data_IF_219368554638
#
_entry.id   IF_219368554638
#
_cell.length_a   1.000
_cell.length_b   1.000
_cell.length_c   1.000
_cell.angle_alpha   90.00
_cell.angle_beta   90.00
_cell.angle_gamma   90.00
#
_symmetry.space_group_name_H-M   'P 1'
#
loop_
_entity.id
_entity.type
_entity.pdbx_description
1 polymer ?
#
# COMPACT_ATOMS: atom_id res chain seq x y z
N UNK A 1 -25.76 -13.79 0.39
CA UNK A 1 -24.15 -14.39 -0.99
C UNK A 1 -22.95 -13.65 -0.03
N UNK A 2 -22.18 -14.31 -0.27
CA UNK A 2 -20.36 -14.03 0.27
C UNK A 2 -19.67 -13.16 -0.82
N UNK A 3 -19.67 -11.91 -0.53
CA UNK A 3 -18.20 -11.41 -1.51
C UNK A 3 -17.41 -11.72 -1.57
N UNK A 4 -17.06 -12.32 -2.72
CA UNK A 4 -15.31 -12.72 -2.80
C UNK A 4 -14.67 -11.92 -1.88
N UNK A 5 -13.44 -12.16 -1.43
CA UNK A 5 -12.09 -11.41 -0.78
C UNK A 5 -11.30 -10.80 -2.13
N UNK A 6 -11.33 -9.72 -1.22
CA UNK A 6 -10.32 -9.23 -2.05
C UNK A 6 -8.61 -9.27 -1.96
N UNK A 7 -8.24 -10.00 -1.08
CA UNK A 7 -7.20 -10.69 -1.31
C UNK A 7 -7.13 -12.58 -0.84
N UNK A 8 -6.49 -13.58 -2.18
CA UNK A 8 -6.88 -14.51 -1.04
C UNK A 8 -5.16 -15.29 -1.49
N UNK A 9 -4.39 -15.30 -0.88
CA UNK A 9 -3.11 -16.07 -0.93
C UNK A 9 -2.77 -17.48 0.01
N UNK A 10 -2.62 -18.30 -0.90
CA UNK A 10 -2.30 -20.03 -0.43
C UNK A 10 -0.84 -20.14 -0.94
N UNK A 11 -0.41 -20.23 0.23
CA UNK A 11 1.28 -20.93 -0.48
C UNK A 11 2.46 -19.95 -0.99
N UNK A 12 1.98 -18.33 -0.98
CA UNK A 12 2.84 -17.28 -1.39
C UNK A 12 4.68 -17.25 -1.79
N UNK A 13 4.83 -17.59 -2.59
CA UNK A 13 6.62 -17.44 -2.55
C UNK A 13 7.05 -17.00 -3.67
N UNK A 14 8.15 -16.43 -2.91
CA UNK A 14 8.93 -15.38 -3.66
C UNK A 14 10.37 -15.30 -3.70
N UNK A 15 11.02 -15.30 -4.74
CA UNK A 15 12.61 -15.63 -4.58
C UNK A 15 13.54 -14.37 -4.91
N UNK A 16 14.56 -14.26 -4.73
CA UNK A 16 15.35 -13.34 -5.40
C UNK A 16 17.43 -14.09 -5.56
N UNK A 17 17.06 -14.72 -6.21
CA UNK A 17 18.50 -15.67 -6.30
C UNK A 17 17.85 -17.07 -5.89
N UNK A 18 19.19 -17.07 -4.67
CA UNK A 18 18.45 -18.31 -3.77
C UNK A 18 18.06 -17.59 -2.43
N UNK A 19 17.91 -16.69 -2.17
CA UNK A 19 17.27 -15.91 -1.13
C UNK A 19 15.48 -15.92 -1.25
N UNK A 20 14.90 -16.69 -0.08
CA UNK A 20 13.46 -16.48 -0.23
C UNK A 20 13.21 -15.43 0.09
N UNK A 21 12.38 -14.33 -0.24
CA UNK A 21 11.65 -13.20 0.56
C UNK A 21 10.58 -13.11 1.25
N UNK A 22 9.62 -14.27 0.20
CA UNK A 22 8.32 -14.85 0.86
C UNK A 22 8.65 -16.31 0.57
N UNK A 23 8.21 -17.04 1.84
CA UNK A 23 8.22 -18.72 2.09
C UNK A 23 6.50 -18.98 2.69
N UNK A 24 5.78 -19.28 1.75
CA UNK A 24 4.45 -19.94 2.02
C UNK A 24 3.89 -19.17 2.30
N UNK A 25 3.60 -18.00 2.53
CA UNK A 25 2.19 -17.10 2.79
C UNK A 25 0.85 -17.23 2.70
N UNK A 26 -0.14 -17.48 3.52
CA UNK A 26 -1.46 -17.85 3.23
C UNK A 26 -2.01 -17.09 3.82
N UNK A 27 -3.50 -16.16 3.54
CA UNK A 27 -4.01 -15.27 4.62
C UNK A 27 -5.27 -14.85 3.21
N UNK A 28 -6.46 -14.91 3.56
CA UNK A 28 -7.30 -13.92 3.11
C UNK A 28 -7.66 -12.95 3.57
N UNK A 29 -8.08 -11.86 3.09
CA UNK A 29 -8.73 -10.28 3.34
C UNK A 29 -9.50 -10.16 2.63
N UNK A 30 -10.90 -9.64 3.24
CA UNK A 30 -11.92 -9.38 2.42
C UNK A 30 -12.43 -8.12 2.19
N UNK A 31 -13.27 -7.61 1.24
CA UNK A 31 -13.25 -6.45 1.01
C UNK A 31 -13.63 -5.26 1.97
N UNK A 32 -13.57 -3.97 2.07
CA UNK A 32 -13.40 -3.40 2.68
C UNK A 32 -12.47 -2.87 4.10
N UNK A 33 -11.42 -4.69 4.34
CA UNK A 33 -10.83 -4.58 5.30
C UNK A 33 -9.38 -4.35 5.55
N UNK A 34 -8.99 -4.13 6.05
CA UNK A 34 -7.29 -3.46 6.69
C UNK A 34 -7.01 -4.59 7.32
N UNK A 35 -5.59 -4.90 6.28
CA UNK A 35 -4.39 -6.00 6.77
C UNK A 35 -3.44 -5.12 7.09
N UNK A 36 -2.68 -4.59 8.53
CA UNK A 36 -1.69 -4.51 8.87
C UNK A 36 -0.46 -5.54 8.83
N UNK A 37 1.00 -5.21 8.28
CA UNK A 37 1.87 -6.03 8.12
C UNK A 37 3.04 -5.68 9.03
N UNK A 38 3.34 -6.21 9.79
CA UNK A 38 4.31 -6.03 10.77
C UNK A 38 6.02 -6.69 10.41
N UNK A 39 7.23 -6.63 10.75
CA UNK A 39 8.17 -7.50 10.84
C UNK A 39 9.77 -6.40 10.94
N UNK A 40 10.70 -7.15 10.57
CA UNK A 40 11.72 -5.96 10.78
C UNK A 40 12.09 -5.63 9.32
N UNK A 41 13.35 -5.31 8.98
CA UNK A 41 13.96 -4.78 7.83
C UNK A 41 14.30 -6.31 7.07
N UNK A 42 13.63 -6.15 5.46
CA UNK A 42 13.87 -7.40 4.99
C UNK A 42 13.37 -8.83 4.98
N UNK A 43 12.22 -8.99 6.25
CA UNK A 43 11.29 -9.81 6.11
C UNK A 43 10.07 -10.20 5.57
N UNK A 44 10.35 -9.22 4.29
CA UNK A 44 9.38 -9.36 2.91
C UNK A 44 8.17 -8.62 2.84
N UNK A 45 7.86 -7.53 3.61
CA UNK A 45 6.56 -6.66 3.68
C UNK A 45 6.51 -6.07 2.15
N UNK A 46 7.73 -5.23 1.77
CA UNK A 46 7.57 -4.33 0.68
C UNK A 46 7.53 -5.86 -0.39
N UNK A 47 8.50 -7.05 -0.14
CA UNK A 47 7.89 -7.55 -1.42
C UNK A 47 6.21 -8.44 -1.40
N UNK A 48 5.54 -8.57 -0.34
CA UNK A 48 4.19 -8.95 -0.42
C UNK A 48 3.29 -7.95 -1.20
N UNK A 49 3.46 -6.61 -0.74
CA UNK A 49 2.98 -5.32 -1.60
C UNK A 49 3.43 -5.35 -3.16
N UNK A 50 4.21 -5.69 -3.44
CA UNK A 50 4.97 -5.67 -4.74
C UNK A 50 4.04 -6.55 -5.78
N UNK A 51 3.92 -7.65 -5.12
CA UNK A 51 3.37 -9.32 -5.73
C UNK A 51 1.83 -8.69 -5.95
N UNK A 52 1.13 -8.35 -4.96
CA UNK A 52 -0.31 -7.90 -4.84
C UNK A 52 -0.04 -6.21 -5.98
N UNK A 53 0.62 -5.61 -5.80
CA UNK A 53 0.51 -4.64 -6.87
C UNK A 53 1.04 -5.16 -8.26
N UNK A 54 0.73 -6.28 -8.38
CA UNK A 54 1.27 -6.55 -10.00
C UNK A 54 2.78 -6.29 -10.17
N UNK A 55 3.74 -5.77 -9.46
CA UNK A 55 5.07 -5.45 -9.82
C UNK A 55 6.03 -6.68 -10.05
N UNK A 56 5.16 -7.41 -9.10
CA UNK A 56 6.19 -8.67 -8.83
C UNK A 56 5.39 -9.77 -9.39
N UNK A 57 6.52 -11.14 -10.33
CA UNK A 57 5.70 -12.86 -9.97
C UNK A 57 5.69 -13.42 -8.97
N UNK A 58 5.22 -14.12 -8.52
CA UNK A 58 5.43 -15.14 -8.05
C UNK A 58 5.69 -16.32 -8.23
N UNK A 59 6.48 -16.94 -7.50
CA UNK A 59 7.58 -18.07 -8.26
C UNK A 59 6.94 -19.30 -7.28
N UNK A 60 5.96 -19.39 -6.87
CA UNK A 60 5.04 -20.44 -5.82
C UNK A 60 3.84 -20.30 -5.28
N UNK A 61 2.79 -21.04 -4.73
CA UNK A 61 1.99 -20.72 -4.22
C UNK A 61 0.55 -20.61 -5.34
N UNK A 62 -0.59 -19.51 -4.65
CA UNK A 62 -1.27 -19.19 -5.81
C UNK A 62 -1.87 -17.51 -4.92
N UNK A 63 -2.00 -16.80 -5.81
CA UNK A 63 -2.36 -15.62 -5.38
C UNK A 63 -3.53 -14.92 -6.21
N UNK A 64 -4.86 -14.26 -5.67
CA UNK A 64 -5.92 -13.82 -6.09
C UNK A 64 -6.17 -12.43 -5.52
N UNK A 65 -6.38 -11.20 -6.40
CA UNK A 65 -6.22 -9.94 -6.16
C UNK A 65 -7.68 -9.64 -6.68
N UNK A 66 -8.60 -9.05 -6.57
CA UNK A 66 -9.89 -8.25 -6.49
C UNK A 66 -10.79 -9.43 -7.73
N UNK A 67 -10.91 -10.53 -7.21
CA UNK A 67 -10.96 -12.14 -7.41
C UNK A 67 -10.38 -12.33 -9.38
N UNK A 68 -9.11 -11.73 -9.13
CA UNK A 68 -8.07 -12.09 -10.66
C UNK A 68 -6.76 -12.63 -9.85
N UNK A 69 -6.83 -13.90 -10.81
CA UNK A 69 -5.54 -14.87 -10.58
C UNK A 69 -4.23 -14.01 -10.79
N UNK A 70 -3.29 -13.91 -10.11
CA UNK A 70 -1.85 -13.24 -10.20
C UNK A 70 -1.08 -14.47 -10.65
N UNK A 71 -0.20 -14.76 -11.62
CA UNK A 71 0.40 -12.98 -12.49
C UNK A 71 -0.46 -13.22 -13.82
N UNK A 72 -1.27 -14.19 -14.18
CA UNK A 72 -1.58 -14.09 -15.34
C UNK A 72 -2.94 -13.21 -15.91
N UNK A 73 -4.04 -12.70 -14.81
CA UNK A 73 -5.00 -11.58 -14.74
C UNK A 73 -4.50 -10.39 -14.41
N UNK A 74 -2.96 -10.19 -13.98
CA UNK A 74 -2.06 -8.94 -13.76
C UNK A 74 -2.68 -7.60 -13.90
N UNK A 75 -3.08 -7.72 -15.34
CA UNK A 75 -3.50 -6.18 -16.29
C UNK A 75 -4.90 -5.68 -15.57
N UNK A 76 -5.73 -6.78 -15.09
CA UNK A 76 -7.31 -6.35 -14.87
C UNK A 76 -6.95 -5.90 -13.43
N UNK A 77 -6.40 -6.13 -12.55
CA UNK A 77 -5.80 -5.84 -11.41
C UNK A 77 -5.86 -3.91 -11.44
N UNK A 78 -4.32 -3.96 -12.14
CA UNK A 78 -3.65 -2.71 -11.87
C UNK A 78 -4.15 -1.61 -12.35
N UNK A 79 -5.60 -0.95 -12.62
CA UNK A 79 -6.43 -0.23 -13.07
C UNK A 79 -6.86 -0.22 -11.50
N UNK A 80 -7.30 -0.70 -10.69
CA UNK A 80 -8.30 -0.77 -9.30
C UNK A 80 -7.37 -0.81 -8.02
N UNK A 81 -6.02 -0.48 -8.32
CA UNK A 81 -4.84 -0.67 -7.07
C UNK A 81 -4.62 0.33 -7.20
N UNK A 82 -4.19 0.97 -6.11
CA UNK A 82 -3.45 2.37 -5.46
C UNK A 82 -1.96 1.94 -4.63
N UNK A 83 -0.40 2.07 -5.16
CA UNK A 83 -0.28 1.83 -4.71
C UNK A 83 0.92 2.91 -4.23
N UNK A 84 1.18 3.07 -2.72
CA UNK A 84 2.65 3.84 -2.31
C UNK A 84 3.14 3.27 -1.35
N UNK A 85 5.11 3.24 -2.03
CA UNK A 85 5.93 2.43 -1.93
C UNK A 85 6.85 3.34 -1.62
N UNK A 86 7.88 3.17 -0.72
CA UNK A 86 8.98 3.30 -0.14
C UNK A 86 9.42 4.33 -1.44
N UNK A 87 9.26 4.08 -2.20
CA UNK A 87 9.99 5.50 -3.92
C UNK A 87 8.63 6.05 -3.87
N UNK A 88 9.05 7.29 -4.16
CA UNK A 88 7.33 8.12 -4.45
C UNK A 88 7.10 7.86 -6.10
N UNK A 89 7.71 7.07 -6.76
CA UNK A 89 7.01 6.85 -8.42
C UNK A 89 6.84 8.28 -8.75
N UNK A 90 7.13 9.85 -8.53
CA UNK A 90 7.63 10.63 -9.16
C UNK A 90 8.27 10.78 -10.28
N UNK A 91 8.44 11.80 -10.98
CA UNK A 91 9.27 12.22 -11.96
C UNK A 91 9.57 13.14 -11.25
N UNK A 92 10.96 13.88 -11.22
CA UNK A 92 11.72 15.04 -10.16
C UNK A 92 10.89 15.99 -10.34
N UNK A 93 11.64 15.95 -12.02
CA UNK A 93 12.06 16.98 -13.36
C UNK A 93 10.69 17.40 -13.27
N UNK A 94 9.57 16.94 -13.24
CA UNK A 94 8.01 17.26 -13.50
C UNK A 94 7.47 18.38 -12.66
N UNK A 95 6.63 19.29 -12.81
CA UNK A 95 5.91 19.49 -11.66
C UNK A 95 5.01 18.64 -10.88
N UNK A 96 4.56 18.66 -9.66
CA UNK A 96 2.86 17.91 -9.13
C UNK A 96 2.41 17.57 -10.29
N UNK A 97 1.69 19.00 -10.25
CA UNK A 97 0.23 18.72 -11.20
C UNK A 97 0.59 18.20 -12.89
N UNK A 98 1.82 18.34 -13.05
CA UNK A 98 2.05 17.28 -14.24
C UNK A 98 2.40 15.65 -13.93
N UNK A 99 2.76 15.65 -13.05
CA UNK A 99 2.57 14.11 -12.35
C UNK A 99 1.57 13.30 -12.75
N UNK A 100 0.28 13.75 -11.86
CA UNK A 100 -0.56 13.68 -11.49
C UNK A 100 -1.19 13.52 -13.12
N UNK A 101 -1.44 14.99 -13.58
CA UNK A 101 -1.81 14.52 -14.80
C UNK A 101 -1.27 13.43 -15.99
N UNK A 102 -0.40 13.41 -15.84
CA UNK A 102 0.46 11.95 -16.81
C UNK A 102 -0.68 10.83 -15.70
N UNK A 103 -0.51 10.37 -14.59
CA UNK A 103 -1.12 9.10 -13.79
C UNK A 103 -2.47 9.34 -14.57
N UNK A 104 -3.19 10.77 -14.59
CA UNK A 104 -4.73 10.80 -14.81
C UNK A 104 -4.93 10.17 -16.24
N UNK A 105 -4.04 10.47 -17.32
CA UNK A 105 -4.48 10.31 -18.74
C UNK A 105 -3.93 8.58 -18.69
N UNK A 106 -3.09 8.35 -18.01
CA UNK A 106 -2.88 6.62 -18.09
C UNK A 106 -3.83 5.65 -16.91
N UNK A 107 -4.40 6.00 -16.41
CA UNK A 107 -5.60 5.17 -15.93
C UNK A 107 -7.11 5.84 -16.52
N UNK A 108 -7.07 6.87 -17.17
CA UNK A 108 -8.74 7.66 -17.52
C UNK A 108 -9.23 8.39 -16.63
N UNK A 109 -8.35 8.71 -15.70
CA UNK A 109 -8.97 9.79 -14.84
C UNK A 109 -9.22 11.26 -14.91
N UNK A 110 -10.51 11.74 -14.34
CA UNK A 110 -10.96 12.74 -14.94
C UNK A 110 -9.66 14.00 -14.34
N UNK A 111 -9.38 15.04 -15.71
CA UNK A 111 -8.54 15.67 -15.43
C UNK A 111 -8.57 16.80 -14.04
N UNK A 112 -10.07 16.93 -13.72
CA UNK A 112 -10.28 18.11 -12.72
C UNK A 112 -10.07 16.90 -11.05
N UNK A 113 -9.92 16.19 -11.26
CA UNK A 113 -9.35 15.30 -10.09
C UNK A 113 -7.68 15.62 -9.60
N UNK A 114 -7.11 16.37 -10.57
CA UNK A 114 -5.43 16.75 -9.99
C UNK A 114 -5.77 17.81 -9.08
N UNK A 115 -6.25 18.54 -9.48
CA UNK A 115 -6.44 20.07 -8.59
C UNK A 115 -7.26 19.86 -7.57
N UNK A 116 -8.38 18.91 -7.49
CA UNK A 116 -8.96 18.67 -6.39
C UNK A 116 -8.01 17.68 -5.46
N UNK A 117 -7.31 16.98 -5.52
CA UNK A 117 -6.32 15.56 -5.30
C UNK A 117 -5.14 16.86 -4.34
N UNK A 118 -4.69 17.59 -5.51
CA UNK A 118 -3.50 18.90 -4.78
C UNK A 118 -3.89 19.48 -3.65
N UNK A 119 -4.91 20.11 -3.82
CA UNK A 119 -5.99 20.81 -2.90
C UNK A 119 -5.37 20.23 -1.54
N UNK A 120 -6.87 19.00 -1.98
CA UNK A 120 -6.86 17.88 -0.50
C UNK A 120 -5.17 17.75 0.23
N UNK A 121 -4.34 17.41 -0.04
CA UNK A 121 -3.05 17.20 0.38
C UNK A 121 -2.48 18.32 0.58
N UNK A 122 -2.91 19.71 0.58
CA UNK A 122 -2.49 20.72 0.99
C UNK A 122 -1.11 21.22 0.12
N UNK A 123 -1.26 21.15 -1.54
CA UNK A 123 -0.30 21.34 -2.37
C UNK A 123 -0.38 21.93 -3.51
N UNK A 124 -1.89 22.79 -3.16
CA UNK A 124 -2.37 23.53 -4.48
C UNK A 124 -1.34 24.72 -5.24
N UNK A 125 -1.14 25.31 -3.73
CA UNK A 125 -0.30 26.43 -4.22
C UNK A 125 1.37 26.05 -4.26
N UNK A 126 1.66 24.76 -4.59
CA UNK A 126 2.99 24.74 -4.82
C UNK A 126 2.43 23.67 -6.40
N UNK A 127 1.53 23.63 -6.86
CA UNK A 127 1.54 22.45 -7.91
C UNK A 127 1.97 22.66 -8.93
N UNK A 128 2.47 23.77 -9.27
CA UNK A 128 3.24 23.90 -10.78
C UNK A 128 5.08 24.16 -10.29
N UNK A 129 5.48 23.62 -9.07
CA UNK A 129 7.25 23.52 -9.04
C UNK A 129 7.26 22.37 -8.83
N UNK A 130 8.61 22.46 -9.45
CA UNK A 130 9.52 21.12 -9.94
C UNK A 130 9.22 20.01 -8.35
N UNK A 131 8.83 18.43 -8.45
CA UNK A 131 9.00 17.93 -7.06
C UNK A 131 10.32 17.85 -6.71
N UNK A 132 11.79 17.65 -7.54
CA UNK A 132 12.75 18.19 -7.00
C UNK A 132 13.04 19.17 -6.24
N UNK A 133 12.02 20.10 -6.04
CA UNK A 133 12.44 20.81 -4.95
C UNK A 133 11.23 20.97 -3.19
N UNK A 134 10.96 19.85 -3.62
CA UNK A 134 10.07 19.51 -2.82
C UNK A 134 10.60 19.05 -1.63
N UNK A 135 10.53 19.30 0.00
CA UNK A 135 10.36 18.72 1.43
C UNK A 135 10.01 17.26 1.06
N UNK A 136 10.66 16.44 2.07
CA UNK A 136 10.35 14.52 1.97
C UNK A 136 8.97 14.80 2.20
N UNK A 137 8.15 15.68 3.53
CA UNK A 137 6.62 15.01 3.54
C UNK A 137 6.28 15.71 2.16
N UNK A 138 6.21 16.58 1.47
CA UNK A 138 5.99 17.53 0.47
C UNK A 138 5.81 15.95 -0.59
N UNK A 139 6.89 15.62 -0.71
CA UNK A 139 6.87 14.34 -1.76
C UNK A 139 6.09 13.32 -1.62
N UNK A 140 6.21 12.96 -0.71
CA UNK A 140 4.82 11.87 0.32
C UNK A 140 3.78 12.20 0.61
N UNK A 141 2.84 13.34 0.63
CA UNK A 141 1.74 14.06 -0.25
C UNK A 141 1.35 13.63 -1.49
N UNK A 142 2.21 14.21 -2.15
CA UNK A 142 2.36 13.75 -3.59
C UNK A 142 1.95 12.71 -3.99
N UNK A 143 2.81 11.83 -3.85
CA UNK A 143 3.12 10.46 -3.52
C UNK A 143 1.47 9.89 -3.56
N UNK A 144 0.89 9.94 -2.49
CA UNK A 144 -0.35 9.57 -1.80
C UNK A 144 -1.42 9.94 -3.08
N UNK A 145 -1.30 11.44 -3.34
CA UNK A 145 -2.36 12.02 -4.26
C UNK A 145 -2.08 11.37 -5.53
N UNK A 146 -0.97 10.78 -6.36
CA UNK A 146 -1.10 10.24 -7.36
C UNK A 146 -1.54 8.51 -7.09
N UNK A 147 -1.31 7.93 -5.25
CA UNK A 147 -1.93 6.52 -5.27
C UNK A 147 -3.13 6.19 -5.45
N UNK A 148 -4.13 7.58 -4.72
CA UNK A 148 -5.55 7.80 -5.07
C UNK A 148 -6.30 8.14 -6.30
N UNK A 149 -5.51 8.52 -7.39
CA UNK A 149 -5.94 9.83 -8.39
C UNK A 149 -6.91 8.81 -8.95
N UNK A 150 -6.89 7.77 -8.82
CA UNK A 150 -8.00 6.87 -10.52
C UNK A 150 -9.26 6.08 -9.68
N UNK A 151 -9.07 6.41 -8.08
CA UNK A 151 -10.21 5.91 -7.12
C UNK A 151 -10.23 4.30 -7.00
N UNK A 152 -9.08 3.75 -6.50
CA UNK A 152 -8.88 2.39 -6.39
C UNK A 152 -9.12 1.70 -5.15
N UNK A 153 -9.88 0.29 -5.66
CA UNK A 153 -10.79 -0.10 -4.71
C UNK A 153 -9.87 -0.93 -3.81
N UNK A 154 -8.58 -1.36 -3.86
CA UNK A 154 -7.62 -1.90 -2.59
C UNK A 154 -5.79 -0.65 -2.82
N UNK A 155 -5.81 -0.21 -1.85
CA UNK A 155 -4.34 0.35 -1.41
C UNK A 155 -4.02 -0.62 -0.64
N UNK A 156 -2.39 0.02 -1.55
CA UNK A 156 -1.18 -0.89 -0.55
C UNK A 156 -0.02 -0.19 -0.38
N UNK A 157 0.26 0.16 0.57
CA UNK A 157 0.65 1.01 1.41
C UNK A 157 1.93 1.09 2.34
N UNK A 158 3.21 1.49 1.49
CA UNK A 158 4.14 0.62 2.37
C UNK A 158 4.84 1.99 3.54
N UNK A 159 4.38 1.88 4.89
CA UNK A 159 4.08 3.26 5.61
C UNK A 159 4.33 4.48 5.06
N UNK A 160 2.63 4.31 5.06
CA UNK A 160 2.16 5.52 4.15
C UNK A 160 2.79 7.23 5.33
N UNK A 161 2.35 7.04 6.83
CA UNK A 161 2.72 8.35 7.32
C UNK A 161 3.82 8.66 7.75
N UNK A 162 5.70 8.01 7.12
CA UNK A 162 6.60 8.25 7.64
C UNK A 162 7.43 9.71 7.03
N UNK A 163 7.08 9.90 7.53
CA UNK A 163 8.20 11.89 7.68
C UNK A 163 7.02 12.75 7.03
N UNK A 164 5.94 12.13 7.30
CA UNK A 164 4.81 13.42 8.06
C UNK A 164 4.69 13.74 8.64
N UNK A 165 4.24 15.67 9.37
CA UNK A 165 4.08 15.76 10.96
C UNK A 165 2.43 15.43 11.20
N UNK A 166 2.79 15.71 12.51
CA UNK A 166 0.84 15.51 12.54
C UNK A 166 -0.06 16.13 11.73
N UNK A 167 0.18 17.01 10.79
CA UNK A 167 -0.87 18.02 10.55
C UNK A 167 -1.07 17.59 8.64
N UNK A 168 0.19 16.97 8.50
CA UNK A 168 0.49 16.43 7.19
C UNK A 168 -0.41 15.09 6.84
N UNK A 169 -0.08 14.53 8.12
CA UNK A 169 -0.57 13.16 8.17
C UNK A 169 -2.73 13.00 8.23
N UNK A 170 -2.84 14.11 8.86
CA UNK A 170 -4.41 14.60 9.18
C UNK A 170 -4.64 14.58 7.55
N UNK A 171 -4.13 15.16 6.67
CA UNK A 171 -4.89 15.99 5.39
C UNK A 171 -4.62 14.51 4.21
N UNK A 172 -4.10 13.46 4.74
CA UNK A 172 -4.01 12.19 4.02
C UNK A 172 -4.76 11.38 4.39
N UNK A 173 -5.04 11.40 5.89
CA UNK A 173 -5.62 10.43 6.36
C UNK A 173 -7.33 9.91 5.78
N UNK A 174 -7.79 11.47 5.47
CA UNK A 174 -9.22 10.61 4.57
C UNK A 174 -9.32 10.07 3.44
N UNK A 175 -8.05 10.21 3.15
CA UNK A 175 -7.39 9.58 1.26
C UNK A 175 -7.08 7.91 1.44
N UNK A 176 -6.18 8.09 2.77
CA UNK A 176 -5.91 6.91 2.59
C UNK A 176 -5.97 5.95 3.99
N UNK A 177 -6.36 6.09 5.00
CA UNK A 177 -6.78 5.80 6.01
C UNK A 177 -8.49 4.73 6.49
N UNK A 178 -8.09 4.31 7.25
CA UNK A 178 -9.24 3.21 7.24
C UNK A 178 -10.85 4.43 7.30
N UNK A 179 -11.01 5.38 7.40
CA UNK A 179 -12.06 6.56 7.20
C UNK A 179 -12.11 6.42 5.37
N UNK A 180 -11.55 5.97 4.56
CA UNK A 180 -11.41 5.69 2.83
C UNK A 180 -12.57 5.41 2.69
N UNK A 181 -12.86 4.08 3.52
CA UNK A 181 -13.80 2.82 3.32
C UNK A 181 -13.13 1.69 2.15
N UNK A 182 -11.59 1.71 1.63
CA UNK A 182 -11.22 0.91 0.77
C UNK A 182 -10.33 -0.11 1.52
N UNK A 183 -10.50 -1.32 0.99
CA UNK A 183 -9.42 -2.50 1.08
C UNK A 183 -8.07 -2.05 1.31
N UNK A 184 -7.38 -2.31 2.25
CA UNK A 184 -5.96 -1.62 2.52
C UNK A 184 -5.07 -2.61 3.39
N UNK A 185 -4.06 -2.52 2.65
CA UNK A 185 -2.88 -3.51 3.27
C UNK A 185 -1.35 -2.35 3.31
N UNK A 186 -1.15 -2.34 4.72
CA UNK A 186 -0.78 -1.09 5.17
C UNK A 186 0.74 -1.99 5.83
N UNK A 187 1.58 -1.34 5.74
CA UNK A 187 3.05 -1.77 6.42
C UNK A 187 3.11 -1.13 7.47
N UNK A 188 3.38 -1.33 8.52
CA UNK A 188 3.67 0.17 9.59
C UNK A 188 4.61 -0.74 10.86
N UNK A 189 5.57 0.21 11.62
CA UNK A 189 6.86 0.23 12.51
C UNK A 189 5.72 0.54 13.98
N UNK A 190 4.74 0.79 13.89
CA UNK A 190 3.66 1.35 15.12
C UNK A 190 2.97 0.12 15.07
N UNK A 191 3.43 -0.55 16.43
CA UNK A 191 2.47 -2.02 16.35
C UNK A 191 1.09 -1.18 17.73
N UNK A 192 1.21 0.07 18.12
CA UNK A 192 0.02 0.32 18.90
C UNK A 192 -0.99 0.93 17.41
N UNK A 193 -0.31 1.95 16.72
CA UNK A 193 -1.27 2.81 15.26
C UNK A 193 -2.16 1.82 14.65
N UNK A 194 -0.65 0.32 14.36
CA UNK A 194 -1.24 -0.07 13.12
C UNK A 194 -2.10 -1.21 13.68
N UNK A 195 -2.56 -1.31 14.85
CA UNK A 195 -3.09 -2.54 15.66
C UNK A 195 -4.70 -2.11 15.63
N UNK A 196 -4.85 -0.63 15.63
CA UNK A 196 -5.56 0.10 16.38
C UNK A 196 -6.70 0.36 14.70
N UNK A 197 -5.96 0.40 13.67
CA UNK A 197 -6.54 1.00 12.54
C UNK A 197 -6.91 -0.55 11.65
N UNK A 198 -6.58 -1.48 11.95
CA UNK A 198 -6.83 -2.91 11.33
C UNK A 198 -7.49 -3.76 11.94
N UNK A 199 -8.19 -4.47 10.99
CA UNK A 199 -9.08 -5.42 11.14
C UNK A 199 -8.43 -7.25 11.39
N UNK A 200 -6.92 -7.17 11.08
CA UNK A 200 -6.11 -8.40 10.50
C UNK A 200 -4.82 -7.90 10.97
N UNK A 201 -3.70 -8.53 11.31
CA UNK A 201 -2.28 -8.59 11.78
C UNK A 201 -1.86 -9.36 10.54
N UNK A 202 -0.56 -9.24 10.25
CA UNK A 202 0.67 -10.50 9.32
C UNK A 202 1.64 -9.92 10.11
N UNK A 203 2.24 -11.14 10.88
CA UNK A 203 3.41 -10.62 11.22
C UNK A 203 4.06 -11.79 10.02
N UNK A 204 5.42 -11.26 9.66
CA UNK A 204 6.95 -11.37 9.04
C UNK A 204 8.37 -11.63 9.16
N UNK A 205 8.68 -12.89 9.20
CA UNK A 205 9.87 -13.06 9.96
C UNK A 205 10.98 -13.86 8.95
N UNK A 206 11.55 -13.16 8.15
CA UNK A 206 12.61 -14.04 6.98
C UNK A 206 11.94 -14.33 6.06
N UNK A 207 11.04 -13.81 5.69
CA UNK A 207 9.98 -14.22 4.34
C UNK A 207 8.67 -15.25 4.82
N UNK A 208 8.81 -15.43 5.79
CA UNK A 208 7.68 -16.51 6.80
C UNK A 208 6.62 -15.90 7.44
N UNK A 209 5.53 -16.54 7.26
CA UNK A 209 4.26 -16.20 8.33
C UNK A 209 4.40 -16.60 9.85
N UNK A 210 5.28 -15.59 10.61
CA UNK A 210 5.10 -16.01 12.36
C UNK A 210 3.48 -15.58 12.84
N UNK A 211 3.02 -14.91 12.44
CA UNK A 211 1.35 -14.44 12.77
C UNK A 211 0.59 -14.19 11.94
N UNK A 212 -0.69 -14.62 12.24
CA UNK A 212 -2.12 -14.04 11.57
C UNK A 212 -2.80 -14.05 12.17
N UNK A 213 -3.43 -12.93 12.63
CA UNK A 213 -4.66 -13.02 13.67
C UNK A 213 -5.81 -11.95 13.53
N UNK A 214 -7.10 -11.91 14.10
CA UNK A 214 -7.93 -10.42 14.11
C UNK A 214 -6.96 -9.55 14.84
N UNK A 215 -6.53 -8.58 14.28
CA UNK A 215 -5.84 -7.20 15.18
C UNK A 215 -6.09 -6.86 16.02
N UNK A 216 -7.70 -7.09 16.78
CA UNK A 216 -8.02 -6.78 18.30
C UNK A 216 -7.04 -8.18 19.31
N UNK A 217 -7.10 -9.21 18.59
CA UNK A 217 -6.27 -10.20 19.64
C UNK A 217 -5.00 -10.01 19.47
N UNK A 218 -4.35 -9.36 18.93
CA UNK A 218 -2.60 -9.39 18.60
C UNK A 218 -2.36 -8.06 19.79
N UNK A 219 -1.24 -8.42 20.43
CA UNK A 219 -0.82 -7.79 21.70
C UNK A 219 0.47 -6.66 20.93
N UNK A 220 0.77 -5.67 21.38
CA UNK A 220 1.97 -5.32 20.57
C UNK A 220 3.20 -5.61 21.40
N UNK A 221 3.28 -6.83 22.42
CA UNK A 221 4.24 -7.70 23.11
C UNK A 221 4.65 -8.85 22.06
N UNK A 222 3.88 -9.13 21.55
CA UNK A 222 3.43 -10.04 20.52
C UNK A 222 4.32 -9.84 18.80
N UNK A 223 4.00 -8.29 18.20
CA UNK A 223 4.41 -7.96 17.60
C UNK A 223 6.03 -7.33 18.03
N UNK A 224 6.30 -7.23 19.34
CA UNK A 224 7.82 -6.62 19.51
C UNK A 224 8.76 -8.23 18.84
N UNK A 225 8.08 -9.20 19.50
CA UNK A 225 8.87 -10.50 19.47
C UNK A 225 9.13 -10.84 18.39
N UNK A 226 8.48 -10.24 17.11
CA UNK A 226 8.95 -10.31 15.32
C UNK A 226 10.44 -9.76 15.46
N UNK A 227 10.92 -8.48 15.92
CA UNK A 227 11.84 -7.99 15.87
C UNK A 227 12.83 -8.39 17.15
N UNK A 228 12.84 -9.33 17.61
CA UNK A 228 13.90 -10.62 18.50
C UNK A 228 14.62 -11.32 17.60
#
# INVERSE_FOLDING_TARGET
MGTDPAIELAGLTRRYGDREALSDVTLTLDVGATLVVFGPNGAGKTTLLRVLATLLRPHGGAARVLGHDLPDAGWAVRGRVGFLGHASLLYRDLTARENLRFHAKLHGAPASRVDELLDRVGLLARADDPVHTYSRGMVQRAAVARAVLHDPELLLLDEPTANLDPHAAELVDPLIGPSSGRTRVVTSHDPVGGLRDADLALGLRGGRQELLAPARDVTSAQIGALYA
#
